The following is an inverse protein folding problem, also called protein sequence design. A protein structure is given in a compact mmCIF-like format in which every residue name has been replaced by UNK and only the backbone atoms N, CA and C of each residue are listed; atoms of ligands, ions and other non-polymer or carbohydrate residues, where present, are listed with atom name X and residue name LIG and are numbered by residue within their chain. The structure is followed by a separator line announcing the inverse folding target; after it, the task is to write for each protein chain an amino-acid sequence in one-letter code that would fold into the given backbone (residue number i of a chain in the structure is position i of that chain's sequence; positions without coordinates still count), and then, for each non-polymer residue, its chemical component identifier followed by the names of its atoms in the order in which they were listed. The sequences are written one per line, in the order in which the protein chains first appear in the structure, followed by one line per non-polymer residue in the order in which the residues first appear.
data_IF_289084973685
#
_entry.id   IF_289084973685
#
_cell.length_a   1.000
_cell.length_b   1.000
_cell.length_c   1.000
_cell.angle_alpha   90.00
_cell.angle_beta   90.00
_cell.angle_gamma   90.00
#
_symmetry.space_group_name_H-M   'P 1'
#
loop_
_entity.id
_entity.type
_entity.pdbx_description
1 polymer ?
#
# COMPACT_ATOMS: atom_id res chain seq x y z
N UNK A 1 -12.81 2.54 18.12
CA UNK A 1 -11.56 1.51 18.31
C UNK A 1 -11.74 0.35 19.07
N UNK A 2 -12.34 0.62 19.82
CA UNK A 2 -13.02 -0.84 21.24
C UNK A 2 -13.78 -2.05 20.47
N UNK A 3 -14.24 -2.20 19.03
CA UNK A 3 -14.81 -3.17 18.66
C UNK A 3 -14.84 -4.23 17.87
N UNK A 4 -13.11 -3.98 17.26
CA UNK A 4 -12.50 -4.35 16.03
C UNK A 4 -11.91 -5.84 16.75
N UNK A 5 -12.67 -6.93 16.19
CA UNK A 5 -12.21 -8.62 16.64
C UNK A 5 -11.47 -8.80 15.42
N UNK A 6 -10.16 -8.86 15.58
CA UNK A 6 -9.46 -9.72 14.87
C UNK A 6 -8.90 -10.95 15.28
N UNK A 7 -8.43 -11.69 14.46
CA UNK A 7 -7.62 -12.83 14.59
C UNK A 7 -6.15 -12.97 14.11
N UNK A 8 -4.94 -12.79 14.81
CA UNK A 8 -3.56 -12.22 14.65
C UNK A 8 -3.19 -14.09 14.13
N UNK A 9 -2.52 -14.27 13.29
CA UNK A 9 -1.57 -15.56 12.73
C UNK A 9 0.28 -15.10 12.68
N UNK A 10 0.88 -15.82 13.14
CA UNK A 10 2.27 -15.78 12.86
C UNK A 10 3.00 -16.67 11.86
N UNK A 11 3.14 -15.83 10.54
CA UNK A 11 3.90 -16.50 9.58
C UNK A 11 4.77 -16.13 9.07
N UNK A 12 5.29 -16.97 8.21
CA UNK A 12 6.95 -16.36 7.82
C UNK A 12 6.72 -17.02 6.18
N UNK A 13 5.49 -17.73 5.86
CA UNK A 13 4.85 -18.62 4.37
C UNK A 13 4.07 -18.60 4.54
N UNK A 14 3.42 -19.16 3.11
CA UNK A 14 1.83 -19.34 2.91
C UNK A 14 0.57 -18.24 3.43
N UNK A 15 0.93 -17.33 3.35
CA UNK A 15 0.38 -16.04 3.74
C UNK A 15 -1.67 -16.10 3.36
N UNK A 16 -1.67 -16.84 1.86
CA UNK A 16 -2.83 -16.75 1.47
C UNK A 16 -3.85 -17.77 2.33
N UNK A 17 -3.19 -18.56 3.08
CA UNK A 17 -4.02 -19.65 3.99
C UNK A 17 -5.02 -19.45 4.96
N UNK A 18 -4.81 -17.94 5.32
CA UNK A 18 -5.75 -16.99 6.80
C UNK A 18 -6.41 -16.20 5.63
N UNK A 19 -6.36 -15.94 4.55
CA UNK A 19 -6.97 -14.61 4.05
C UNK A 19 -8.38 -15.64 3.98
N UNK A 20 -9.69 -14.44 4.22
CA UNK A 20 -10.76 -14.59 4.18
C UNK A 20 -11.32 -13.58 2.84
N UNK A 21 -12.19 -14.42 2.32
CA UNK A 21 -12.47 -13.90 0.70
C UNK A 21 -12.89 -12.40 0.67
N UNK A 22 -14.25 -12.02 2.22
CA UNK A 22 -14.46 -10.91 2.14
C UNK A 22 -13.94 -10.09 3.50
N UNK A 23 -13.02 -10.71 3.94
CA UNK A 23 -12.41 -9.54 5.08
C UNK A 23 -11.59 -8.82 4.60
N UNK A 24 -11.26 -7.77 5.31
CA UNK A 24 -9.91 -7.00 5.63
C UNK A 24 -8.95 -7.72 6.18
N UNK A 25 -7.71 -7.81 5.59
CA UNK A 25 -7.04 -8.83 5.93
C UNK A 25 -5.32 -7.64 5.87
N UNK A 26 -4.97 -8.15 7.41
CA UNK A 26 -3.40 -7.16 7.13
C UNK A 26 -2.12 -7.80 7.30
N UNK A 27 -1.05 -7.50 6.06
CA UNK A 27 -0.27 -8.33 6.27
C UNK A 27 1.08 -7.65 6.79
N UNK A 28 1.62 -7.85 7.85
CA UNK A 28 2.61 -7.01 8.23
C UNK A 28 3.72 -8.01 9.33
N UNK A 29 5.34 -7.70 8.21
CA UNK A 29 4.84 -7.15 6.56
C UNK A 29 5.29 -8.51 5.88
N UNK A 30 5.37 -8.19 5.05
CA UNK A 30 5.46 -9.97 3.64
C UNK A 30 7.36 -9.73 3.70
N UNK A 31 7.80 -10.60 4.39
CA UNK A 31 9.18 -11.14 4.65
C UNK A 31 9.52 -12.14 3.69
N UNK A 32 10.56 -11.51 2.79
CA UNK A 32 11.46 -12.53 1.56
C UNK A 32 12.65 -11.98 1.52
N UNK A 33 13.69 -13.43 2.29
CA UNK A 33 15.05 -13.39 2.33
C UNK A 33 16.20 -13.02 1.23
N UNK A 34 15.25 -13.71 0.53
CA UNK A 34 16.11 -14.43 -0.99
C UNK A 34 15.28 -14.28 -2.18
N UNK A 35 14.43 -15.12 -2.41
CA UNK A 35 13.71 -15.30 -3.67
C UNK A 35 13.01 -14.06 -4.23
N UNK A 36 13.02 -13.40 -4.57
CA UNK A 36 12.57 -11.72 -4.85
C UNK A 36 11.45 -11.95 -5.67
N UNK A 37 11.59 -12.94 -6.97
CA UNK A 37 10.70 -13.10 -7.89
C UNK A 37 9.61 -13.68 -7.43
N UNK A 38 9.36 -14.42 -6.12
CA UNK A 38 8.39 -14.63 -6.12
C UNK A 38 7.64 -14.44 -5.00
N UNK A 39 7.87 -12.55 -5.09
CA UNK A 39 6.85 -11.49 -4.58
C UNK A 39 5.42 -11.64 -5.30
N UNK A 40 5.52 -11.42 -6.93
CA UNK A 40 4.25 -11.69 -7.45
C UNK A 40 3.40 -12.62 -8.22
N UNK A 41 4.14 -13.86 -7.29
CA UNK A 41 3.49 -15.49 -7.34
C UNK A 41 2.56 -15.41 -5.76
N UNK A 42 3.06 -15.10 -4.53
CA UNK A 42 2.60 -14.75 -3.22
C UNK A 42 1.79 -13.45 -3.08
N UNK A 43 1.66 -12.37 -3.42
CA UNK A 43 0.75 -11.31 -3.57
C UNK A 43 -0.69 -12.35 -4.95
N UNK A 44 -0.23 -13.16 -6.05
CA UNK A 44 -1.53 -13.33 -6.60
C UNK A 44 -2.26 -14.12 -5.67
N UNK A 45 -1.40 -14.99 -5.27
CA UNK A 45 -2.26 -16.38 -4.48
C UNK A 45 -2.78 -15.77 -3.24
N UNK A 46 -2.70 -14.69 -2.91
CA UNK A 46 -3.54 -14.01 -1.77
C UNK A 46 -4.40 -13.40 -2.73
N UNK A 47 -4.18 -12.21 -3.27
CA UNK A 47 -5.43 -12.03 -4.56
C UNK A 47 -6.54 -13.06 -5.06
N UNK A 48 -6.13 -14.33 -5.08
CA UNK A 48 -7.01 -14.81 -5.70
C UNK A 48 -7.67 -15.83 -4.39
N UNK A 49 -7.66 -15.48 -3.58
CA UNK A 49 -8.27 -16.09 -2.05
C UNK A 49 -9.60 -14.74 -2.18
N UNK A 50 -9.62 -13.16 -2.59
CA UNK A 50 -10.22 -12.27 -2.43
C UNK A 50 -11.50 -12.48 -3.43
N UNK A 51 -12.60 -11.67 -2.73
CA UNK A 51 -14.09 -11.78 -4.07
C UNK A 51 -14.36 -10.35 -3.52
N UNK A 52 -14.87 -10.27 -1.94
CA UNK A 52 -15.75 -8.72 -1.93
C UNK A 52 -14.38 -7.89 -0.48
N UNK A 53 -13.40 -8.44 -0.15
CA UNK A 53 -12.67 -8.36 0.75
C UNK A 53 -11.55 -7.52 0.05
N UNK A 54 -10.57 -7.29 0.80
CA UNK A 54 -9.08 -6.43 0.96
C UNK A 54 -8.23 -7.21 1.55
N UNK A 55 -6.66 -7.07 0.94
CA UNK A 55 -5.43 -7.15 1.63
C UNK A 55 -4.76 -6.07 1.47
N UNK A 56 -4.20 -5.32 2.85
CA UNK A 56 -3.12 -4.38 2.77
C UNK A 56 -2.01 -5.74 2.68
N UNK A 57 -0.75 -5.04 2.18
CA UNK A 57 0.32 -5.86 2.45
C UNK A 57 1.40 -4.82 2.66
N UNK A 58 1.97 -4.65 3.58
CA UNK A 58 3.50 -3.76 3.82
C UNK A 58 4.78 -4.99 3.53
N UNK A 59 5.53 -4.14 2.56
CA UNK A 59 6.64 -5.00 2.27
C UNK A 59 7.79 -3.61 2.72
N UNK A 60 8.61 -4.30 2.66
CA UNK A 60 9.68 -3.62 3.30
C UNK A 60 10.73 -2.91 2.26
N UNK A 61 11.49 -1.74 2.21
CA UNK A 61 12.17 -1.07 0.98
C UNK A 61 13.50 -1.10 1.31
N UNK A 62 14.49 -0.69 0.53
CA UNK A 62 15.75 -0.44 0.71
C UNK A 62 15.80 1.23 0.57
N UNK A 63 16.37 2.09 1.42
CA UNK A 63 16.40 3.33 1.41
C UNK A 63 16.29 4.14 0.13
N UNK A 64 15.45 5.20 0.06
CA UNK A 64 15.68 5.51 -1.29
C UNK A 64 15.14 4.85 -2.79
N UNK A 65 14.24 3.27 -2.76
CA UNK A 65 13.99 2.58 -3.12
C UNK A 65 12.71 2.97 -3.26
N UNK A 66 12.18 3.22 -4.68
CA UNK A 66 10.39 3.59 -5.08
C UNK A 66 9.50 2.62 -4.97
N UNK A 67 10.12 1.06 -5.05
CA UNK A 67 9.82 -0.10 -4.67
C UNK A 67 10.24 -1.12 -3.47
N UNK A 68 9.75 -1.64 -3.31
CA UNK A 68 9.66 -2.90 -1.75
C UNK A 68 10.47 -4.05 -2.45
N UNK A 69 11.03 -5.10 -2.04
CA UNK A 69 11.59 -5.97 -2.02
C UNK A 69 10.79 -6.97 -3.11
N UNK A 70 11.48 -7.41 -4.23
CA UNK A 70 10.70 -8.06 -5.33
C UNK A 70 10.58 -7.10 -6.78
N UNK A 71 10.89 -5.42 -6.77
CA UNK A 71 10.51 -4.41 -7.38
C UNK A 71 9.26 -4.18 -8.39
N UNK A 72 9.36 -4.26 -9.51
CA UNK A 72 8.04 -4.45 -10.46
C UNK A 72 7.03 -5.54 -10.43
N UNK A 73 7.54 -7.01 -9.41
CA UNK A 73 7.10 -7.91 -9.39
C UNK A 73 5.65 -7.77 -8.78
N UNK A 74 5.56 -6.90 -7.27
CA UNK A 74 5.36 -6.53 -6.43
C UNK A 74 4.16 -5.81 -6.99
N UNK A 75 4.10 -5.17 -8.05
CA UNK A 75 3.11 -3.87 -8.56
C UNK A 75 1.89 -4.46 -9.76
N UNK A 76 2.06 -5.43 -9.84
CA UNK A 76 1.15 -6.42 -11.17
C UNK A 76 -0.07 -6.89 -10.66
N UNK A 77 -0.38 -7.34 -9.64
CA UNK A 77 -1.55 -7.37 -9.40
C UNK A 77 -1.84 -6.83 -8.30
N UNK A 78 -1.75 -6.07 -7.28
CA UNK A 78 -2.02 -5.14 -6.57
C UNK A 78 -3.21 -3.77 -7.58
N UNK A 79 -4.12 -3.26 -6.70
CA UNK A 79 -5.02 -2.34 -7.05
C UNK A 79 -4.41 -0.70 -7.14
N UNK A 80 -3.39 -0.89 -5.65
CA UNK A 80 -3.22 0.38 -5.14
C UNK A 80 -1.53 -0.20 -4.74
N UNK A 81 -0.55 1.16 -5.00
CA UNK A 81 0.47 0.49 -4.42
C UNK A 81 1.41 2.21 -3.97
N UNK A 82 1.32 2.17 -3.09
CA UNK A 82 1.91 3.42 -2.22
C UNK A 82 3.57 2.98 -1.57
N UNK A 83 4.44 3.95 -2.04
CA UNK A 83 5.82 4.27 -1.35
C UNK A 83 5.60 5.31 -0.01
N UNK A 84 6.20 4.82 0.77
CA UNK A 84 6.37 6.14 1.85
C UNK A 84 8.32 5.89 2.35
N UNK A 85 8.42 7.33 2.16
CA UNK A 85 9.61 7.53 2.58
C UNK A 85 9.32 8.99 3.57
N UNK A 86 10.41 9.27 4.47
CA UNK A 86 10.55 10.32 5.71
C UNK A 86 9.40 11.30 5.56
N UNK A 87 8.19 11.09 6.14
CA UNK A 87 7.23 11.99 6.00
C UNK A 87 6.49 12.20 4.52
N UNK A 88 6.58 11.34 3.29
CA UNK A 88 5.97 11.50 2.04
C UNK A 88 5.34 10.27 1.66
N UNK A 89 4.21 10.15 1.09
CA UNK A 89 3.55 9.44 0.69
C UNK A 89 3.54 9.48 -0.77
N UNK A 90 3.72 8.32 -2.00
CA UNK A 90 3.57 8.24 -3.16
C UNK A 90 2.66 7.63 -3.99
N UNK A 91 1.84 7.86 -5.03
CA UNK A 91 0.88 6.50 -5.47
C UNK A 91 2.51 6.41 -6.60
N UNK A 92 2.30 5.32 -6.36
CA UNK A 92 3.32 4.13 -7.62
C UNK A 92 2.43 3.49 -8.70
N UNK A 93 1.38 2.94 -8.19
CA UNK A 93 0.36 2.09 -9.05
C UNK A 93 -0.73 2.46 -8.16
N UNK A 94 -1.97 2.91 -9.42
CA UNK A 94 -3.60 2.78 -9.06
C UNK A 94 -3.94 1.62 -10.62
N UNK A 95 -5.18 1.23 -10.09
CA UNK A 95 -6.07 0.72 -11.29
C UNK A 95 -7.03 0.75 -10.98
N UNK A 96 -8.12 1.17 -11.96
CA UNK A 96 -9.45 0.94 -11.69
C UNK A 96 -10.19 2.26 -10.60
N UNK A 97 -9.36 3.19 -10.31
CA UNK A 97 -9.78 4.57 -9.62
C UNK A 97 -11.10 4.82 -9.71
N UNK A 98 -11.92 5.59 -9.03
CA UNK A 98 -12.87 6.08 -9.22
C UNK A 98 -12.96 7.38 -9.02
N UNK A 99 -12.10 8.29 -9.55
CA UNK A 99 -12.40 9.83 -9.79
C UNK A 99 -11.85 9.10 -11.46
N UNK A 100 -12.10 10.97 -11.65
CA UNK A 100 -11.90 11.62 -13.12
C UNK A 100 -10.19 11.59 -13.28
N UNK A 101 -9.75 12.17 -12.32
CA UNK A 101 -7.98 12.68 -12.29
C UNK A 101 -7.28 10.91 -12.66
N UNK A 102 -6.18 11.04 -13.16
CA UNK A 102 -5.08 9.59 -12.56
C UNK A 102 -4.40 9.97 -11.92
N UNK A 103 -4.81 9.19 -10.40
CA UNK A 103 -3.98 9.33 -9.28
C UNK A 103 -2.55 9.19 -9.32
N UNK A 104 -1.69 7.98 -10.43
CA UNK A 104 -0.76 7.64 -10.43
C UNK A 104 0.53 8.91 -10.37
N UNK A 105 1.70 8.90 -9.80
CA UNK A 105 2.57 9.85 -9.18
C UNK A 105 2.21 10.56 -8.58
N UNK A 106 0.66 10.83 -7.89
CA UNK A 106 0.18 11.91 -6.69
C UNK A 106 1.29 11.88 -5.56
N UNK A 107 1.57 12.70 -4.70
CA UNK A 107 2.16 12.70 -3.50
C UNK A 107 1.64 13.84 -2.49
N UNK A 108 1.53 13.31 -1.04
CA UNK A 108 1.57 13.88 -0.12
C UNK A 108 2.18 13.70 1.21
N UNK A 109 2.06 14.77 1.97
CA UNK A 109 3.55 14.58 3.08
C UNK A 109 2.56 14.53 4.15
N UNK A 110 2.82 13.34 5.23
CA UNK A 110 2.00 12.78 6.59
C UNK A 110 3.40 13.28 7.70
N UNK A 111 2.78 13.02 9.28
CA UNK A 111 3.53 12.98 10.11
C UNK A 111 3.34 11.65 10.58
N UNK A 112 3.85 11.24 11.51
CA UNK A 112 3.58 10.32 12.37
C UNK A 112 3.36 11.02 13.89
N UNK A 113 2.41 11.04 14.75
CA UNK A 113 1.85 11.41 16.07
C UNK A 113 2.13 10.23 17.18
N UNK A 114 3.12 10.28 17.93
CA UNK A 114 2.74 9.42 19.01
C UNK A 114 3.52 8.03 18.77
N UNK A 115 4.34 8.43 17.87
CA UNK A 115 4.59 6.65 17.26
C UNK A 115 3.77 5.97 16.32
N UNK A 116 2.39 6.17 16.86
CA UNK A 116 1.38 4.96 16.02
C UNK A 116 0.65 5.77 14.88
N UNK A 117 0.02 7.60 15.34
CA UNK A 117 -0.78 8.18 14.66
C UNK A 117 -0.48 8.73 13.33
N UNK A 118 -0.41 8.44 12.27
CA UNK A 118 0.06 8.26 10.91
C UNK A 118 -1.70 9.49 10.62
N UNK A 119 -0.84 10.78 10.43
CA UNK A 119 -1.78 11.99 9.72
C UNK A 119 -1.24 12.64 8.25
N UNK A 120 -2.07 12.69 7.46
CA UNK A 120 -1.83 13.50 5.89
C UNK A 120 -1.57 15.02 6.44
N UNK A 121 -0.94 15.14 5.21
CA UNK A 121 -0.83 17.01 5.72
C UNK A 121 -0.87 17.55 3.96
N UNK A 122 -1.72 18.31 3.95
CA UNK A 122 -2.41 18.85 2.98
C UNK A 122 -2.69 18.20 1.65
N UNK A 123 -3.07 18.01 0.33
CA UNK A 123 -3.84 17.54 -0.34
C UNK A 123 -2.54 16.67 -1.38
N UNK A 124 -3.31 15.54 -2.25
CA UNK A 124 -2.78 14.43 -2.76
C UNK A 124 -2.35 15.78 -4.04
N UNK A 125 -1.17 16.21 -4.71
CA UNK A 125 -0.68 17.12 -5.69
C UNK A 125 0.58 16.44 -6.73
N UNK A 126 0.95 16.38 -7.29
CA UNK A 126 2.05 16.23 -8.52
C UNK A 126 3.17 16.91 -7.48
N UNK A 127 4.41 16.42 -8.02
CA UNK A 127 5.50 16.88 -7.93
C UNK A 127 5.90 18.03 -8.45
N UNK A 128 6.16 19.18 -7.98
CA UNK A 128 6.45 20.51 -8.86
C UNK A 128 4.81 21.48 -8.80
N UNK A 129 3.92 20.89 -8.49
CA UNK A 129 2.70 21.90 -7.71
C UNK A 129 2.66 22.01 -6.67
N UNK A 130 1.84 23.56 -6.85
CA UNK A 130 1.97 23.92 -5.28
C UNK A 130 0.62 23.47 -4.88
N UNK A 131 0.52 22.50 -3.88
CA UNK A 131 -0.98 22.22 -3.20
C UNK A 131 -2.01 22.82 -3.35
N UNK A 132 -1.60 24.62 -2.76
CA UNK A 132 -2.49 25.45 -2.58
C UNK A 132 -3.51 26.38 -3.98
N UNK A 133 -2.41 26.01 -5.41
CA UNK A 133 -2.84 27.01 -6.01
C UNK A 133 -4.06 26.27 -6.49
N UNK A 134 -4.96 24.80 -6.64
CA UNK A 134 -5.68 24.36 -7.39
C UNK A 134 -7.00 24.80 -6.32
N UNK A 135 -7.15 25.90 -5.30
CA UNK A 135 -8.23 26.35 -4.36
C UNK A 135 -9.04 27.30 -5.65
N UNK A 136 -8.72 27.87 -7.28
CA UNK A 136 -9.51 28.75 -7.64
C UNK A 136 -9.59 28.26 -9.01
N UNK A 137 -10.16 27.30 -9.15
CA UNK A 137 -11.33 26.93 -10.24
C UNK A 137 -12.79 26.11 -10.12
N UNK A 138 -13.59 26.80 -9.60
CA UNK A 138 -14.76 26.18 -9.80
C UNK A 138 -15.59 27.20 -10.70
#
# INVERSE_FOLDING_TARGET
VNQWKFNAYERSANWSDVIKPDNISVIDFLEILDEFWQVGKIISSIHQKLVNGMALIMIQKSPGAGLGRGASFGTEKPRLYLTLESGKAKIVKAKNWAGIENPNGLITDFSIIQGAKMTQKGLWHHEGEDPLEKKGRY
#
